data_IF_183078680540
#
_entry.id   IF_183078680540
#
_cell.length_a   1.000
_cell.length_b   1.000
_cell.length_c   1.000
_cell.angle_alpha   90.00
_cell.angle_beta   90.00
_cell.angle_gamma   90.00
#
_symmetry.space_group_name_H-M   'P 1'
#
loop_
_entity.id
_entity.type
_entity.pdbx_description
1 polymer ?
#
# COMPACT_ATOMS: atom_id res chain seq x y z
N UNK A 1 1.60 17.33 -9.98
CA UNK A 1 2.20 18.51 -8.85
C UNK A 1 1.49 18.07 -7.45
N UNK A 2 2.51 17.70 -6.43
CA UNK A 2 2.17 17.35 -5.34
C UNK A 2 1.76 19.18 -4.74
N UNK A 3 1.01 18.44 -3.53
CA UNK A 3 0.72 20.48 -2.89
C UNK A 3 2.08 20.47 -1.34
N UNK A 4 2.30 21.58 -1.03
CA UNK A 4 2.77 22.05 0.19
C UNK A 4 2.51 20.73 1.33
N UNK A 5 1.47 20.42 1.66
CA UNK A 5 0.70 20.05 2.17
C UNK A 5 0.40 18.24 1.96
N UNK A 6 0.64 17.81 0.91
CA UNK A 6 0.64 16.24 0.43
C UNK A 6 1.81 16.26 0.83
N UNK A 7 2.84 16.90 0.64
CA UNK A 7 4.62 16.43 1.37
C UNK A 7 4.51 16.22 2.28
N UNK A 8 4.39 17.39 3.40
CA UNK A 8 4.59 17.87 4.25
C UNK A 8 3.76 16.26 5.44
N UNK A 9 2.66 15.97 4.47
CA UNK A 9 2.50 14.32 5.14
C UNK A 9 3.05 13.20 4.56
N UNK A 10 3.19 13.06 3.34
CA UNK A 10 4.21 12.05 2.50
C UNK A 10 5.76 11.99 3.88
N UNK A 11 6.17 13.15 4.23
CA UNK A 11 7.48 13.14 4.88
C UNK A 11 6.86 12.93 6.38
N UNK A 12 6.05 12.68 6.74
CA UNK A 12 5.70 12.78 8.25
C UNK A 12 5.92 11.66 9.09
N UNK A 13 5.75 11.55 10.38
CA UNK A 13 6.20 9.66 10.86
C UNK A 13 5.45 9.11 10.88
N UNK A 14 4.17 9.72 10.69
CA UNK A 14 3.09 8.69 10.41
C UNK A 14 2.55 7.95 9.10
N UNK A 15 2.74 8.39 7.80
CA UNK A 15 3.41 8.11 7.09
C UNK A 15 3.73 6.71 7.00
N UNK A 16 5.29 7.05 7.29
CA UNK A 16 6.35 6.44 7.37
C UNK A 16 6.03 4.94 8.65
N UNK A 17 5.32 5.47 9.76
CA UNK A 17 4.33 3.69 10.35
C UNK A 17 3.50 3.40 9.21
N UNK A 18 3.12 3.90 8.88
CA UNK A 18 1.73 3.01 7.61
C UNK A 18 3.00 2.30 6.51
N UNK A 19 3.83 2.90 6.30
CA UNK A 19 4.73 2.18 5.03
C UNK A 19 5.28 0.54 6.45
N UNK A 20 5.97 0.89 7.18
CA UNK A 20 6.23 -0.41 8.26
C UNK A 20 5.03 -1.51 8.46
N UNK A 21 4.01 -0.93 8.94
CA UNK A 21 2.84 -1.31 8.88
C UNK A 21 2.77 -2.21 6.98
N UNK A 22 2.66 -1.60 6.29
CA UNK A 22 2.54 -2.13 5.04
C UNK A 22 3.90 -3.53 4.52
N UNK A 23 4.97 -3.25 5.08
CA UNK A 23 6.22 -4.05 5.51
C UNK A 23 6.07 -5.13 5.84
N UNK A 24 5.57 -5.36 7.08
CA UNK A 24 5.31 -6.23 7.60
C UNK A 24 4.40 -6.93 7.49
N UNK A 25 2.93 -6.40 6.80
CA UNK A 25 2.04 -7.01 6.35
C UNK A 25 2.63 -7.93 5.00
N UNK A 26 2.86 -7.67 4.22
CA UNK A 26 3.77 -8.20 3.00
C UNK A 26 4.40 -9.08 3.44
N UNK A 27 5.62 -9.01 4.36
CA UNK A 27 6.21 -10.17 5.00
C UNK A 27 5.38 -11.08 5.29
N UNK A 28 4.77 -11.24 6.47
CA UNK A 28 3.40 -12.10 7.21
C UNK A 28 3.01 -13.10 5.86
N UNK A 29 3.21 -12.90 4.96
CA UNK A 29 2.44 -13.03 3.18
C UNK A 29 3.70 -13.95 2.21
N UNK A 30 4.89 -13.43 2.81
CA UNK A 30 6.11 -14.23 2.18
C UNK A 30 6.41 -13.18 0.76
N UNK A 31 5.97 -11.68 0.85
CA UNK A 31 5.78 -11.05 -0.04
C UNK A 31 7.51 -9.93 0.27
N UNK A 32 7.84 -9.83 -1.03
CA UNK A 32 8.95 -8.60 -0.68
C UNK A 32 8.39 -7.34 -2.01
N UNK A 33 8.73 -6.16 -1.71
CA UNK A 33 8.05 -4.68 -2.19
C UNK A 33 9.42 -3.89 -2.06
N UNK A 34 9.38 -2.95 -3.48
CA UNK A 34 10.49 -1.78 -3.33
C UNK A 34 9.93 -0.43 -2.74
N UNK A 35 10.39 0.53 -2.30
CA UNK A 35 9.41 1.48 -1.39
C UNK A 35 8.75 2.51 -1.92
N UNK A 36 8.68 2.32 -3.31
CA UNK A 36 7.58 2.99 -4.06
C UNK A 36 6.24 2.25 -3.76
N UNK A 37 6.27 1.11 -4.18
CA UNK A 37 5.03 0.21 -3.75
C UNK A 37 4.55 -0.05 -2.56
N UNK A 38 5.47 0.31 -1.77
CA UNK A 38 5.26 0.36 0.09
C UNK A 38 4.24 1.34 -0.27
N UNK A 39 5.05 2.35 -0.53
CA UNK A 39 4.49 4.03 -0.49
C UNK A 39 2.95 3.63 -1.10
N UNK A 40 3.07 2.77 -2.11
CA UNK A 40 1.36 2.65 -3.21
C UNK A 40 0.67 2.28 -2.11
N UNK A 41 1.23 0.87 -1.58
CA UNK A 41 0.73 0.36 -0.54
C UNK A 41 -0.12 0.98 0.76
N UNK A 42 0.92 1.46 1.21
CA UNK A 42 0.37 2.37 2.58
C UNK A 42 -0.83 3.51 2.46
N UNK A 43 -0.65 4.30 0.96
CA UNK A 43 -1.18 5.12 0.62
C UNK A 43 -2.82 4.57 0.24
N UNK A 44 -3.23 3.62 0.22
CA UNK A 44 -4.20 2.94 -0.86
C UNK A 44 -5.05 2.70 0.80
N UNK A 45 -4.26 1.78 1.44
CA UNK A 45 -4.88 1.07 3.13
C UNK A 45 -5.67 2.89 3.66
N UNK A 46 -4.38 3.88 3.74
CA UNK A 46 -5.34 4.99 4.60
C UNK A 46 -5.91 5.41 3.66
N UNK A 47 -6.16 5.50 2.50
CA UNK A 47 -7.30 6.37 1.62
C UNK A 47 -8.90 5.32 2.25
N UNK A 48 -8.78 3.72 1.98
CA UNK A 48 -9.72 2.81 2.48
C UNK A 48 -10.13 2.70 4.05
N UNK A 49 -9.36 3.37 4.47
CA UNK A 49 -9.37 3.39 6.27
C UNK A 49 -10.17 4.60 6.38
N UNK A 50 -10.28 5.91 5.91
CA UNK A 50 -10.46 6.90 6.07
C UNK A 50 -11.80 6.96 5.39
N UNK A 51 -12.15 6.70 4.13
CA UNK A 51 -13.01 6.02 3.42
C UNK A 51 -14.33 5.34 3.82
N UNK A 52 -13.68 3.70 5.28
CA UNK A 52 -14.60 3.54 5.77
C UNK A 52 -14.86 3.98 7.25
N UNK A 53 -14.46 4.87 7.85
CA UNK A 53 -15.02 5.51 9.06
C UNK A 53 -14.20 4.97 10.25
N UNK A 54 -12.68 4.02 9.97
CA UNK A 54 -11.65 3.74 11.08
C UNK A 54 -11.84 2.35 10.99
N UNK A 55 -11.50 2.03 12.12
CA UNK A 55 -11.06 0.66 12.84
C UNK A 55 -12.63 -0.28 12.58
N UNK A 56 -13.22 -0.46 11.36
CA UNK A 56 -14.64 -1.38 11.24
C UNK A 56 -13.96 -2.54 10.82
N UNK A 57 -14.44 -4.08 11.40
CA UNK A 57 -13.62 -5.27 10.80
C UNK A 57 -14.12 -5.07 9.95
N UNK A 58 -15.15 -5.37 8.94
CA UNK A 58 -15.25 -5.43 7.68
C UNK A 58 -14.27 -4.20 6.53
N UNK A 59 -13.76 -3.19 7.32
CA UNK A 59 -12.93 -2.12 6.51
C UNK A 59 -11.43 -2.69 6.33
N UNK A 60 -11.20 -2.92 7.27
CA UNK A 60 -9.42 -4.14 7.54
C UNK A 60 -9.73 -5.18 6.73
N UNK A 61 -10.57 -6.36 6.32
CA UNK A 61 -10.21 -7.22 5.57
C UNK A 61 -11.01 -6.46 3.97
N UNK A 62 -11.40 -5.80 3.56
CA UNK A 62 -11.90 -4.88 2.63
C UNK A 62 -10.39 -4.79 2.09
N UNK A 63 -9.60 -3.70 3.30
CA UNK A 63 -8.57 -2.95 3.06
C UNK A 63 -7.03 -3.90 2.86
N UNK A 64 -7.24 -5.23 3.20
CA UNK A 64 -6.34 -6.15 3.10
C UNK A 64 -6.87 -6.97 1.38
N UNK A 65 -7.78 -7.36 1.21
CA UNK A 65 -8.35 -7.48 -0.07
C UNK A 65 -7.71 -6.92 -1.51
N UNK A 66 -7.79 -5.50 -1.25
CA UNK A 66 -7.00 -4.12 -2.31
C UNK A 66 -5.51 -4.71 -2.19
N UNK A 67 -5.16 -4.31 -0.59
CA UNK A 67 -3.39 -4.66 -1.23
C UNK A 67 -2.95 -5.84 -1.84
N UNK A 68 -3.56 -7.29 -1.46
CA UNK A 68 -3.19 -8.47 -2.38
C UNK A 68 -3.86 -7.98 -3.73
N UNK A 69 -4.49 -7.58 -3.72
CA UNK A 69 -5.04 -7.03 -5.33
C UNK A 69 -4.16 -6.69 -6.15
N UNK A 70 -3.47 -5.53 -5.51
CA UNK A 70 -2.49 -4.20 -6.02
C UNK A 70 -1.23 -5.11 -6.13
N UNK A 71 -0.59 -5.72 -4.79
CA UNK A 71 0.51 -6.59 -4.94
C UNK A 71 0.49 -7.68 -6.21
N UNK A 72 -0.45 -8.59 -6.58
CA UNK A 72 -0.72 -9.27 -7.44
C UNK A 72 -0.56 -8.42 -8.79
N UNK A 73 -1.44 -7.22 -9.26
CA UNK A 73 -0.83 -6.83 -10.32
C UNK A 73 0.12 -6.56 -10.93
N UNK A 74 1.06 -6.16 -9.62
CA UNK A 74 2.38 -5.41 -9.87
C UNK A 74 3.14 -6.80 -9.80
N UNK A 75 3.00 -7.40 -9.58
CA UNK A 75 3.84 -9.07 -10.01
C UNK A 75 3.75 -9.58 -11.20
N UNK A 76 2.04 -9.05 -11.72
CA UNK A 76 2.27 -9.43 -12.88
C UNK A 76 3.06 -8.26 -14.03
N UNK A 77 3.06 -7.42 -13.95
CA UNK A 77 3.46 -6.38 -14.55
C UNK A 77 5.09 -6.30 -14.73
N UNK A 78 5.55 -6.99 -13.73
CA UNK A 78 7.58 -7.25 -13.49
C UNK A 78 7.56 -8.25 -14.03
N UNK A 79 6.71 -9.03 -15.26
CA UNK A 79 7.38 -9.86 -15.85
C UNK A 79 7.67 -9.79 -16.89
N UNK A 80 8.91 -9.52 -17.04
CA UNK A 80 9.99 -9.22 -18.72
C UNK A 80 8.93 -9.82 -19.88
N UNK A 81 9.00 -9.22 -21.00
CA UNK A 81 8.22 -9.76 -22.15
C UNK A 81 8.96 -11.16 -22.40
N UNK A 82 7.59 -11.70 -22.95
CA UNK A 82 7.85 -13.04 -23.40
C UNK A 82 7.82 -12.02 -25.22
N UNK A 83 8.61 -12.47 -25.36
CA UNK A 83 8.91 -11.75 -26.82
C UNK A 83 8.88 -13.09 -27.92
N UNK A 84 7.71 -13.42 -28.30
CA UNK A 84 7.43 -14.02 -29.95
C UNK A 84 5.97 -13.35 -30.63
#
# INVERSE_FOLDING_TARGET
MNTKAEQTFLDSPQFEGAKDGAREGLALKGFTADDDTIGTIAMSVLIRFIEAGGYEIQAVEETMAMVLSVTARLQTQSAPGSQH
#
